data_IF_997958939478
#
_entry.id   IF_997958939478
#
_cell.length_a   1.000
_cell.length_b   1.000
_cell.length_c   1.000
_cell.angle_alpha   90.00
_cell.angle_beta   90.00
_cell.angle_gamma   90.00
#
_symmetry.space_group_name_H-M   'P 1'
#
loop_
_entity.id
_entity.type
_entity.pdbx_description
1 polymer ?
#
# COMPACT_ATOMS: atom_id res chain seq x y z
N UNK A 1 -17.75 1.16 -6.62
CA UNK A 1 -17.68 0.71 -5.45
C UNK A 1 -18.24 2.61 -4.80
N UNK A 2 -19.48 2.61 -4.07
CA UNK A 2 -19.50 3.79 -2.99
C UNK A 2 -18.52 3.78 -1.97
N UNK A 3 -17.24 4.56 -2.24
CA UNK A 3 -16.82 4.87 -0.75
C UNK A 3 -17.71 5.67 0.28
N UNK A 4 -18.24 5.25 1.41
CA UNK A 4 -18.46 6.38 2.50
C UNK A 4 -17.52 7.36 2.21
N UNK A 5 -18.15 9.14 2.30
CA UNK A 5 -16.96 9.62 2.74
C UNK A 5 -15.81 10.15 3.34
N UNK A 6 -15.92 8.76 4.53
CA UNK A 6 -14.70 8.42 5.15
C UNK A 6 -13.47 8.27 4.33
N UNK A 7 -13.68 7.46 2.89
CA UNK A 7 -12.37 7.21 2.47
C UNK A 7 -11.58 5.65 3.24
N UNK A 8 -12.41 5.23 3.67
CA UNK A 8 -11.78 3.73 4.66
C UNK A 8 -12.16 2.76 3.69
N UNK A 9 -10.56 1.88 3.50
CA UNK A 9 -10.94 0.43 3.05
C UNK A 9 -10.91 -0.51 4.18
N UNK A 10 -11.37 -2.11 3.94
CA UNK A 10 -10.74 -2.66 5.20
C UNK A 10 -10.51 -4.19 3.99
N UNK A 11 -9.55 -4.85 3.86
CA UNK A 11 -8.83 -5.70 2.85
C UNK A 11 -8.97 -7.39 4.43
N UNK A 12 -9.68 -8.16 3.71
CA UNK A 12 -9.28 -9.46 4.05
C UNK A 12 -8.70 -10.71 3.22
N UNK A 13 -7.61 -10.96 3.76
CA UNK A 13 -6.75 -11.52 3.28
C UNK A 13 -7.16 -13.18 3.62
N UNK A 14 -6.53 -14.35 2.72
CA UNK A 14 -6.46 -15.48 2.50
C UNK A 14 -5.42 -15.96 3.54
N UNK A 15 -5.77 -16.68 3.78
CA UNK A 15 -4.88 -17.71 4.78
C UNK A 15 -2.90 -17.76 3.98
N UNK A 16 -3.19 -17.82 2.41
CA UNK A 16 -2.23 -17.92 1.86
C UNK A 16 -1.84 -16.66 1.31
N UNK A 17 -2.28 -15.56 1.60
CA UNK A 17 -2.40 -14.51 0.50
C UNK A 17 -0.75 -14.03 0.69
N UNK A 18 -0.65 -13.82 -0.08
CA UNK A 18 0.83 -13.48 -0.70
C UNK A 18 1.68 -12.23 -0.19
N UNK A 19 0.93 -11.86 0.65
CA UNK A 19 1.69 -10.74 1.45
C UNK A 19 2.65 -10.80 2.69
N UNK A 20 3.13 -9.72 3.02
CA UNK A 20 3.97 -9.77 4.11
C UNK A 20 2.96 -9.85 5.31
N UNK A 21 3.36 -10.39 6.36
CA UNK A 21 2.63 -10.26 7.91
C UNK A 21 2.49 -9.04 8.37
N UNK A 22 3.09 -8.39 8.33
CA UNK A 22 3.33 -6.74 8.96
C UNK A 22 1.77 -5.97 7.71
N UNK A 23 1.33 -6.31 6.33
CA UNK A 23 0.59 -5.71 5.98
C UNK A 23 -0.80 -6.40 5.79
N UNK A 24 -0.49 -7.95 6.01
CA UNK A 24 -1.93 -8.25 6.88
C UNK A 24 -2.30 -8.15 7.99
N UNK A 25 -1.86 -7.76 9.08
CA UNK A 25 -1.87 -7.07 10.64
C UNK A 25 -1.92 -6.21 11.19
N UNK A 26 -0.75 -5.32 10.34
CA UNK A 26 -0.88 -3.59 10.54
C UNK A 26 -2.02 -2.81 10.12
N UNK A 27 -2.31 -2.02 10.72
CA UNK A 27 -3.18 -0.74 10.03
C UNK A 27 -2.34 0.17 9.22
N UNK A 28 -2.34 0.64 8.04
CA UNK A 28 -1.60 1.68 7.45
C UNK A 28 -2.41 2.60 6.80
N UNK A 29 -1.82 3.66 6.25
CA UNK A 29 -2.20 5.16 5.69
C UNK A 29 -2.07 5.38 4.32
N UNK A 30 -2.87 5.12 3.65
CA UNK A 30 -2.24 4.92 2.13
C UNK A 30 -2.28 6.52 1.56
N UNK A 31 -1.19 6.63 0.55
CA UNK A 31 -1.61 7.97 -0.23
C UNK A 31 -0.98 7.70 -1.59
N UNK A 32 -2.57 8.14 -2.40
CA UNK A 32 -2.30 8.06 -4.18
C UNK A 32 -0.35 9.07 -4.09
N UNK A 33 0.09 8.91 -4.91
CA UNK A 33 1.53 9.82 -5.57
C UNK A 33 1.19 9.34 -6.91
N UNK A 34 1.88 10.41 -7.45
CA UNK A 34 2.48 10.80 -8.91
C UNK A 34 3.54 10.35 -9.39
N UNK A 35 4.35 9.46 -8.58
CA UNK A 35 5.26 8.67 -8.96
C UNK A 35 5.63 7.85 -7.49
N UNK A 36 5.47 6.28 -7.94
CA UNK A 36 5.75 5.49 -6.94
C UNK A 36 6.71 5.21 -6.59
N UNK A 37 8.01 5.53 -7.92
CA UNK A 37 9.41 5.57 -7.71
C UNK A 37 10.35 6.41 -6.92
N UNK A 38 9.73 7.79 -6.87
CA UNK A 38 10.08 8.88 -6.27
C UNK A 38 9.73 8.92 -4.98
N UNK A 39 8.24 8.20 -4.12
CA UNK A 39 7.83 8.34 -3.58
C UNK A 39 8.37 7.41 -2.50
N UNK A 40 9.39 6.40 -2.79
CA UNK A 40 9.86 4.69 -2.50
C UNK A 40 10.85 5.41 -1.71
N UNK A 41 11.97 6.08 -2.71
CA UNK A 41 12.95 6.19 -2.97
C UNK A 41 13.79 6.65 -1.52
N UNK A 42 15.35 5.78 -0.81
CA UNK A 42 15.75 5.94 -0.08
C UNK A 42 14.58 5.26 1.38
N UNK A 43 13.73 4.70 1.37
CA UNK A 43 12.70 4.47 2.03
C UNK A 43 13.06 3.25 2.92
N UNK A 44 12.56 2.63 4.04
CA UNK A 44 12.80 1.15 4.29
C UNK A 44 11.42 0.19 3.69
N UNK A 45 11.29 -0.44 2.35
CA UNK A 45 10.90 -1.28 1.72
C UNK A 45 9.88 -2.12 2.57
N UNK A 46 8.47 -2.66 2.76
CA UNK A 46 8.37 -3.76 3.71
C UNK A 46 7.07 -4.54 2.80
N UNK A 47 6.62 -4.16 1.55
CA UNK A 47 6.51 -4.56 0.16
C UNK A 47 6.89 -4.04 -1.01
N UNK A 48 7.75 -4.70 -1.88
CA UNK A 48 8.15 -3.80 -3.15
C UNK A 48 6.88 -3.06 -3.84
N UNK A 49 7.21 -2.80 -5.33
CA UNK A 49 6.81 -2.23 -6.15
C UNK A 49 6.13 -3.09 -6.86
N UNK A 50 4.27 -3.49 -6.61
CA UNK A 50 3.57 -3.92 -7.12
C UNK A 50 2.60 -3.51 -7.79
N UNK A 51 2.34 -4.88 -9.09
CA UNK A 51 0.79 -4.22 -9.69
C UNK A 51 -0.02 -4.88 -9.30
N UNK A 52 -0.98 -4.14 -8.83
CA UNK A 52 -2.21 -4.74 -8.60
C UNK A 52 -3.46 -5.12 -9.86
N UNK A 53 -3.42 -4.32 -10.52
CA UNK A 53 -4.11 -3.98 -11.99
C UNK A 53 -3.25 -3.38 -13.24
N UNK A 54 -3.43 -3.40 -13.89
CA UNK A 54 -2.72 -2.66 -15.26
C UNK A 54 -3.22 -0.97 -15.03
N UNK A 55 -1.58 -0.40 -14.42
CA UNK A 55 -2.03 1.08 -14.40
C UNK A 55 -2.15 1.37 -12.47
N UNK A 56 -2.66 0.35 -12.00
CA UNK A 56 -2.33 0.84 -11.00
C UNK A 56 -1.34 -0.37 -9.93
N UNK A 57 -0.11 1.17 -9.34
CA UNK A 57 0.84 0.35 -8.51
C UNK A 57 0.97 0.75 -7.07
N UNK A 58 1.65 -0.12 -6.41
CA UNK A 58 1.83 0.37 -5.09
C UNK A 58 2.82 -0.45 -3.99
N UNK A 59 3.15 0.19 -3.11
CA UNK A 59 4.40 -0.58 -2.45
C UNK A 59 4.39 -0.39 -0.70
N UNK A 60 4.63 -1.08 -0.45
CA UNK A 60 4.21 -0.61 1.61
C UNK A 60 5.94 -0.48 1.94
N UNK A 61 5.95 0.60 2.76
CA UNK A 61 7.28 1.26 3.61
C UNK A 61 6.64 1.71 5.04
N UNK A 62 7.96 1.35 5.81
CA UNK A 62 7.91 1.69 6.64
C UNK A 62 8.75 3.37 7.35
N UNK A 63 7.76 4.13 7.79
CA UNK A 63 8.84 5.23 8.12
C UNK A 63 8.32 5.62 9.62
N UNK A 64 9.34 5.32 10.33
CA UNK A 64 9.40 5.32 11.98
C UNK A 64 8.50 4.39 12.62
N UNK A 65 8.48 3.73 12.06
CA UNK A 65 7.09 2.02 13.00
C UNK A 65 5.53 2.62 12.09
N UNK A 66 5.46 3.47 11.22
CA UNK A 66 4.41 3.66 10.83
C UNK A 66 4.23 2.98 9.38
N UNK A 67 3.16 2.01 8.59
CA UNK A 67 3.23 1.55 7.49
C UNK A 67 2.50 2.69 7.03
N UNK A 68 3.12 2.92 5.36
CA UNK A 68 2.53 3.69 4.59
C UNK A 68 2.32 2.58 3.39
N UNK A 69 0.94 2.70 2.77
CA UNK A 69 0.96 2.47 0.97
C UNK A 69 1.27 3.57 0.53
N UNK A 70 2.29 3.80 -0.41
CA UNK A 70 2.11 4.53 -1.41
C UNK A 70 1.51 3.65 -2.66
N UNK A 71 0.45 4.58 -3.54
CA UNK A 71 -0.23 3.79 -4.85
C UNK A 71 0.02 4.87 -5.67
N UNK A 72 0.19 4.68 -6.96
CA UNK A 72 0.01 4.90 -8.53
C UNK A 72 -0.89 5.43 -9.41
N UNK A 73 -1.87 5.69 -10.02
CA UNK A 73 -2.69 5.57 -10.82
C UNK A 73 -2.42 6.30 -11.71
N UNK A 74 -2.00 5.15 -13.36
CA UNK A 74 -1.64 5.52 -14.67
C UNK A 74 -2.50 5.45 -15.60
#
# INVERSE_FOLDING_TARGET
MKTDALRIEKIRFDADAPFPDDVKTRTHVAFKVDSLSEAIFGKQIVMPPTEFKPGIRFAFVDIEGVLIEFFEIG
#
